data_IF_066772860168
#
_entry.id   IF_066772860168
#
_cell.length_a   1.000
_cell.length_b   1.000
_cell.length_c   1.000
_cell.angle_alpha   90.00
_cell.angle_beta   90.00
_cell.angle_gamma   90.00
#
_symmetry.space_group_name_H-M   'P 1'
#
loop_
_entity.id
_entity.type
_entity.pdbx_description
1 polymer ?
#
# COMPACT_ATOMS: atom_id res chain seq x y z
N UNK A 1 12.35 18.50 94.83
CA UNK A 1 13.23 18.29 94.41
C UNK A 1 12.21 18.21 93.26
N UNK A 2 11.36 18.37 91.88
CA UNK A 2 11.16 17.52 91.02
C UNK A 2 11.87 17.28 90.00
N UNK A 3 12.15 16.64 89.15
CA UNK A 3 13.17 16.28 87.85
C UNK A 3 11.88 16.09 86.68
N UNK A 4 12.31 17.03 85.50
CA UNK A 4 11.08 16.89 84.76
C UNK A 4 11.24 16.33 83.69
N UNK A 5 10.25 16.05 83.45
CA UNK A 5 9.65 14.49 82.16
C UNK A 5 9.80 14.96 81.10
N UNK A 6 11.10 14.65 80.00
CA UNK A 6 11.14 15.27 78.59
C UNK A 6 10.28 14.47 77.76
N UNK A 7 9.30 14.90 77.04
CA UNK A 7 8.86 14.72 76.02
C UNK A 7 9.26 14.17 74.75
N UNK A 8 9.39 13.10 74.31
CA UNK A 8 9.85 12.85 72.66
C UNK A 8 8.75 13.74 71.80
N UNK A 9 9.04 13.82 70.91
CA UNK A 9 8.11 14.46 69.70
C UNK A 9 8.45 13.71 68.54
N UNK A 10 7.13 13.20 68.58
CA UNK A 10 7.39 11.59 67.44
C UNK A 10 6.92 12.79 66.03
N UNK A 11 7.81 12.92 64.98
CA UNK A 11 7.66 13.47 63.77
C UNK A 11 7.33 12.51 63.00
N UNK A 12 5.80 12.67 62.46
CA UNK A 12 5.65 11.97 60.93
C UNK A 12 5.99 12.07 59.77
N UNK A 13 6.80 11.93 59.18
CA UNK A 13 7.41 11.83 57.70
C UNK A 13 6.49 11.21 57.13
N UNK A 14 5.36 12.13 56.69
CA UNK A 14 4.86 11.86 55.15
C UNK A 14 5.23 11.34 54.04
N UNK A 15 6.05 10.17 53.71
CA UNK A 15 6.17 10.32 52.06
C UNK A 15 5.37 10.01 51.25
N UNK A 16 5.66 11.16 50.29
CA UNK A 16 5.03 11.73 49.08
C UNK A 16 5.40 10.67 47.76
N UNK A 17 5.29 9.88 47.37
CA UNK A 17 5.70 8.88 46.31
C UNK A 17 5.47 9.45 45.26
N UNK A 18 5.86 10.51 44.46
CA UNK A 18 5.87 10.99 42.83
C UNK A 18 5.70 10.08 42.11
N UNK A 19 4.31 9.83 41.37
CA UNK A 19 4.59 8.91 40.35
C UNK A 19 4.59 9.64 39.00
N UNK A 20 6.91 9.53 38.66
CA UNK A 20 6.49 10.10 37.65
C UNK A 20 6.00 9.40 36.41
N UNK A 21 4.96 10.11 35.44
CA UNK A 21 4.02 9.03 34.31
C UNK A 21 5.64 9.59 33.35
N UNK A 22 5.81 8.68 33.11
CA UNK A 22 6.84 8.73 31.49
C UNK A 22 5.71 8.23 30.30
N UNK A 23 6.04 9.53 29.98
CA UNK A 23 5.48 10.07 28.78
C UNK A 23 6.03 9.57 27.57
N UNK A 24 6.04 8.54 27.16
CA UNK A 24 6.93 7.66 25.95
C UNK A 24 6.40 8.42 25.18
N UNK A 25 7.42 9.58 24.46
CA UNK A 25 7.17 9.99 23.26
C UNK A 25 7.33 8.73 22.01
N UNK A 26 6.08 8.27 21.61
CA UNK A 26 6.42 7.58 20.36
C UNK A 26 6.85 8.64 19.34
N UNK A 27 8.27 8.29 18.75
CA UNK A 27 8.97 9.06 17.48
C UNK A 27 8.31 8.29 16.68
N UNK A 28 7.25 9.05 16.00
CA UNK A 28 7.11 8.52 14.42
C UNK A 28 8.23 8.66 13.63
N UNK A 29 7.94 7.25 13.15
CA UNK A 29 9.03 6.56 12.36
C UNK A 29 9.30 7.50 10.96
N UNK A 30 10.17 8.45 10.36
CA UNK A 30 9.71 9.68 9.37
C UNK A 30 9.28 8.77 8.21
N UNK A 31 8.34 9.05 7.82
CA UNK A 31 7.23 8.59 6.74
C UNK A 31 8.12 8.80 5.19
N UNK A 32 8.43 7.26 5.04
CA UNK A 32 9.13 7.22 3.55
C UNK A 32 8.40 7.07 2.08
N UNK A 33 7.19 6.94 2.26
CA UNK A 33 6.25 7.11 1.41
C UNK A 33 6.14 8.08 0.75
N UNK A 34 6.08 8.53 -0.72
CA UNK A 34 5.86 9.41 -1.47
C UNK A 34 4.44 9.64 -2.41
N UNK A 35 3.78 10.70 -2.38
CA UNK A 35 2.89 11.41 -3.08
C UNK A 35 2.95 11.87 -4.36
N UNK A 36 2.57 11.37 -5.48
CA UNK A 36 2.72 11.77 -6.97
C UNK A 36 1.84 13.10 -7.05
N UNK A 37 1.14 13.36 -6.25
CA UNK A 37 0.17 14.59 -6.32
C UNK A 37 -1.16 14.40 -6.69
N UNK A 38 -2.06 13.97 -8.04
CA UNK A 38 -2.81 13.48 -8.41
C UNK A 38 -3.49 12.48 -7.94
N UNK A 39 -5.35 12.26 -7.47
CA UNK A 39 -5.42 10.96 -7.11
C UNK A 39 -6.97 10.49 -8.13
N UNK A 40 -7.67 9.48 -7.87
CA UNK A 40 -9.04 9.05 -8.12
C UNK A 40 -9.98 9.60 -7.45
N UNK A 41 -10.78 10.70 -8.25
CA UNK A 41 -11.42 11.02 -7.31
C UNK A 41 -13.16 9.92 -6.98
N UNK A 42 -13.15 8.67 -7.09
CA UNK A 42 -14.01 8.42 -6.47
C UNK A 42 -13.59 7.29 -5.96
N UNK A 43 -13.78 6.25 -4.90
CA UNK A 43 -13.66 5.49 -4.37
C UNK A 43 -13.27 4.02 -4.88
N UNK A 44 -13.33 4.01 -5.51
CA UNK A 44 -12.77 3.14 -7.09
C UNK A 44 -12.74 3.10 -8.18
N UNK A 45 -11.91 2.61 -8.96
CA UNK A 45 -11.69 2.88 -10.53
C UNK A 45 -12.02 1.31 -11.02
N UNK A 46 -12.34 1.29 -12.27
CA UNK A 46 -12.34 -0.37 -13.13
C UNK A 46 -11.07 -0.46 -13.89
N UNK A 47 -10.80 -1.56 -14.30
CA UNK A 47 -9.49 -1.72 -14.95
C UNK A 47 -9.89 -3.11 -16.09
N UNK A 48 -8.96 -3.76 -16.71
CA UNK A 48 -9.16 -4.75 -17.49
C UNK A 48 -7.53 -5.24 -17.86
N UNK A 49 -7.52 -6.86 -18.55
CA UNK A 49 -6.50 -7.47 -18.69
C UNK A 49 -6.30 -7.98 -19.70
N UNK A 50 -5.27 -7.39 -20.36
CA UNK A 50 -4.49 -8.17 -22.27
C UNK A 50 -3.85 -9.21 -20.76
N UNK A 51 -4.30 -10.34 -21.43
CA UNK A 51 -3.40 -11.83 -20.73
C UNK A 51 -2.66 -12.28 -21.64
N UNK A 52 -2.48 -11.58 -22.91
CA UNK A 52 -1.76 -12.27 -23.79
C UNK A 52 -0.02 -11.85 -23.41
N UNK A 53 0.93 -13.01 -23.25
CA UNK A 53 2.41 -12.57 -23.03
C UNK A 53 2.99 -13.92 -23.50
N UNK A 54 4.34 -14.16 -23.08
CA UNK A 54 5.43 -15.11 -23.65
C UNK A 54 5.50 -16.44 -22.61
N UNK A 55 5.02 -15.96 -21.30
CA UNK A 55 5.42 -17.35 -20.38
C UNK A 55 4.76 -18.12 -20.06
N UNK A 56 3.19 -17.63 -19.62
CA UNK A 56 2.26 -17.98 -19.07
C UNK A 56 0.99 -18.08 -19.50
N UNK A 57 0.02 -19.87 -18.82
CA UNK A 57 -1.50 -19.16 -19.68
C UNK A 57 -2.51 -17.97 -18.42
N UNK A 58 -3.61 -17.77 -19.96
CA UNK A 58 -4.09 -16.25 -19.44
C UNK A 58 -4.81 -16.75 -18.16
N UNK A 59 -5.13 -17.55 -17.58
CA UNK A 59 -5.86 -17.90 -16.21
C UNK A 59 -5.17 -17.43 -15.33
N UNK A 60 -3.65 -17.75 -15.65
CA UNK A 60 -2.39 -17.87 -14.40
C UNK A 60 -1.97 -16.12 -14.74
N UNK A 61 -1.90 -15.70 -15.54
CA UNK A 61 -1.67 -14.25 -15.60
C UNK A 61 -2.78 -13.35 -15.01
N UNK A 62 -4.31 -13.67 -14.97
CA UNK A 62 -5.34 -12.72 -14.76
C UNK A 62 -5.63 -13.21 -13.30
N UNK A 63 -5.28 -14.12 -12.56
CA UNK A 63 -4.97 -14.15 -11.38
C UNK A 63 -4.18 -13.69 -10.55
N UNK A 64 -2.68 -13.45 -11.13
CA UNK A 64 -1.88 -13.56 -10.57
C UNK A 64 -1.80 -11.21 -10.11
N UNK A 65 -2.41 -10.71 -11.41
CA UNK A 65 -2.80 -9.73 -11.66
C UNK A 65 -3.69 -9.10 -10.52
N UNK A 66 -5.02 -9.95 -10.46
CA UNK A 66 -6.10 -9.31 -9.69
C UNK A 66 -5.89 -9.70 -8.09
N UNK A 67 -4.75 -10.31 -8.24
CA UNK A 67 -4.01 -10.71 -6.71
C UNK A 67 -3.37 -9.33 -6.18
N UNK A 68 -2.50 -9.10 -7.24
CA UNK A 68 -1.29 -7.71 -6.59
C UNK A 68 -2.23 -6.27 -6.51
N UNK A 69 -3.41 -6.23 -7.58
CA UNK A 69 -4.48 -5.24 -7.41
C UNK A 69 -5.14 -5.09 -5.87
N UNK A 70 -5.68 -6.68 -5.39
CA UNK A 70 -6.31 -6.86 -4.50
C UNK A 70 -5.69 -6.53 -2.81
N UNK A 71 -4.09 -6.82 -3.62
CA UNK A 71 -3.11 -6.59 -1.90
C UNK A 71 -3.45 -4.87 -1.14
N UNK A 72 -3.96 -3.42 -2.21
CA UNK A 72 -4.54 -2.78 -1.68
C UNK A 72 -5.75 -3.03 -0.97
N UNK A 73 -6.65 -3.59 -1.83
CA UNK A 73 -7.87 -3.23 -0.63
C UNK A 73 -7.87 -4.16 0.58
N UNK A 74 -6.73 -4.59 0.90
CA UNK A 74 -6.74 -5.29 2.10
C UNK A 74 -6.60 -4.51 3.23
N UNK A 75 -6.21 -3.23 3.13
CA UNK A 75 -5.63 -2.13 3.66
C UNK A 75 -6.86 -1.53 4.01
N UNK A 76 -7.08 -0.68 5.16
CA UNK A 76 -8.05 0.11 5.42
C UNK A 76 -8.35 1.28 4.65
N UNK A 77 -7.92 1.75 3.51
CA UNK A 77 -8.09 2.74 2.72
C UNK A 77 -9.66 2.69 1.49
N UNK A 78 -10.24 3.94 2.11
CA UNK A 78 -11.43 4.02 1.15
C UNK A 78 -11.30 3.87 -0.45
N UNK A 79 -10.13 3.23 -1.03
CA UNK A 79 -9.84 2.29 -2.27
C UNK A 79 -9.94 1.15 -2.90
N UNK A 80 -10.19 0.66 -4.13
CA UNK A 80 -10.26 -0.44 -4.62
C UNK A 80 -10.48 -0.69 -5.97
N UNK A 81 -9.64 -1.54 -6.58
CA UNK A 81 -9.36 -1.70 -7.81
C UNK A 81 -10.25 -2.66 -8.26
N UNK A 82 -11.71 -2.40 -9.29
CA UNK A 82 -12.60 -3.17 -9.45
C UNK A 82 -12.19 -4.03 -11.40
N UNK A 83 -11.79 -5.37 -11.22
CA UNK A 83 -11.58 -5.99 -12.48
C UNK A 83 -13.02 -6.24 -13.11
N UNK A 84 -12.84 -5.61 -14.54
CA UNK A 84 -14.19 -5.86 -15.41
C UNK A 84 -14.03 -6.10 -16.72
N UNK A 85 -13.17 -7.58 -16.52
CA UNK A 85 -12.83 -8.33 -17.26
C UNK A 85 -11.55 -8.13 -18.07
N UNK A 86 -11.21 -8.88 -19.73
CA UNK A 86 -10.57 -9.00 -20.40
C UNK A 86 -10.36 -8.06 -21.40
N UNK A 87 -9.38 -7.74 -22.31
CA UNK A 87 -9.18 -6.59 -23.21
C UNK A 87 -8.57 -7.86 -24.88
N UNK A 88 -8.89 -6.79 -25.69
CA UNK A 88 -7.40 -7.20 -26.38
C UNK A 88 -7.04 -6.36 -26.92
N UNK A 89 -7.02 -5.21 -26.04
CA UNK A 89 -6.06 -3.74 -26.50
C UNK A 89 -4.68 -4.49 -26.09
N UNK A 90 -3.86 -3.41 -27.11
CA UNK A 90 -2.14 -3.66 -26.90
C UNK A 90 -1.46 -2.67 -27.00
N UNK A 91 -1.90 -1.25 -26.64
CA UNK A 91 -1.34 -0.25 -26.36
C UNK A 91 -1.91 0.55 -25.29
N UNK A 92 -0.83 1.21 -24.61
CA UNK A 92 -1.21 1.95 -23.20
C UNK A 92 -1.37 3.82 -23.79
N UNK A 93 -2.56 4.00 -23.62
CA UNK A 93 -3.26 5.76 -24.53
C UNK A 93 -4.23 6.03 -23.64
N UNK A 94 -4.18 7.31 -23.50
CA UNK A 94 -5.36 7.87 -22.64
C UNK A 94 -7.02 8.06 -23.29
N UNK A 95 -7.20 6.72 -23.26
CA UNK A 95 -8.53 6.66 -23.56
C UNK A 95 -10.04 6.12 -22.51
N UNK A 96 -9.37 6.20 -21.00
CA UNK A 96 -10.28 6.41 -19.83
C UNK A 96 -10.38 4.73 -19.28
N UNK A 97 -9.46 3.94 -20.05
CA UNK A 97 -9.50 2.11 -19.75
C UNK A 97 -8.51 2.08 -19.20
N UNK A 98 -8.18 1.98 -18.16
CA UNK A 98 -7.19 1.46 -16.79
C UNK A 98 -7.05 -0.38 -17.90
N UNK A 99 -5.40 0.08 -18.23
CA UNK A 99 -5.05 -1.95 -18.75
C UNK A 99 -4.21 -2.14 -18.29
N UNK A 100 -3.80 -3.17 -18.02
CA UNK A 100 -3.27 -4.49 -17.26
C UNK A 100 -2.45 -5.11 -19.03
N UNK A 101 -1.41 -5.08 -19.11
CA UNK A 101 -0.54 -5.39 -20.41
C UNK A 101 0.51 -5.71 -20.59
N UNK A 102 0.54 -6.99 -21.50
CA UNK A 102 2.35 -7.35 -21.27
C UNK A 102 2.68 -6.85 -23.04
N UNK A 103 3.57 -6.35 -23.13
CA UNK A 103 4.73 -6.09 -23.90
C UNK A 103 5.99 -7.06 -24.33
N UNK A 104 5.75 -7.48 -25.83
CA UNK A 104 7.54 -8.13 -26.40
C UNK A 104 8.50 -7.17 -27.00
N UNK A 105 9.19 -6.46 -25.73
CA UNK A 105 9.77 -5.58 -25.12
C UNK A 105 10.34 -4.99 -24.78
N UNK A 106 11.59 -4.21 -24.68
CA UNK A 106 12.28 -3.94 -23.39
C UNK A 106 12.03 -2.58 -23.33
N UNK A 107 12.34 -1.92 -21.55
CA UNK A 107 12.56 -0.76 -21.47
C UNK A 107 13.69 -0.33 -20.18
N UNK A 108 14.29 -0.87 -20.75
CA UNK A 108 16.04 -0.72 -20.15
C UNK A 108 15.48 -1.68 -18.84
N UNK A 109 15.85 -1.43 -17.63
CA UNK A 109 15.82 -2.04 -16.56
C UNK A 109 14.50 -2.07 -15.66
N UNK A 110 13.48 -1.44 -16.37
CA UNK A 110 11.88 -1.61 -15.65
C UNK A 110 11.70 -2.94 -16.06
N UNK A 111 11.05 -3.69 -15.29
CA UNK A 111 10.04 -5.25 -15.13
C UNK A 111 8.45 -4.35 -15.77
N UNK A 112 7.97 -3.48 -14.77
CA UNK A 112 6.84 -2.65 -15.68
C UNK A 112 6.70 -1.60 -15.47
N UNK A 113 6.05 -0.97 -16.16
CA UNK A 113 5.71 0.57 -16.14
C UNK A 113 4.26 1.27 -15.84
N UNK A 114 4.08 1.76 -14.58
CA UNK A 114 2.40 2.50 -14.52
C UNK A 114 2.81 3.56 -15.69
N UNK A 115 1.86 3.67 -16.74
CA UNK A 115 1.67 5.13 -17.14
C UNK A 115 0.19 5.75 -16.45
N UNK A 116 0.08 7.09 -16.00
CA UNK A 116 -1.02 7.58 -15.64
C UNK A 116 -1.08 8.70 -16.42
N UNK A 117 -2.64 9.43 -16.71
CA UNK A 117 -2.91 10.78 -17.04
C UNK A 117 -3.90 11.30 -16.03
N UNK A 118 -3.83 12.60 -15.82
CA UNK A 118 -4.17 13.66 -15.09
C UNK A 118 -4.86 14.84 -15.71
N UNK A 119 -6.24 14.80 -15.49
CA UNK A 119 -6.72 16.09 -15.23
C UNK A 119 -6.92 16.93 -13.75
N UNK A 120 -5.92 18.00 -13.69
CA UNK A 120 -5.88 18.78 -12.73
C UNK A 120 -5.19 17.74 -11.76
N UNK A 121 -6.33 17.83 -10.52
CA UNK A 121 -5.31 16.85 -9.40
C UNK A 121 -6.06 15.23 -9.30
N UNK A 122 -7.06 15.60 -10.04
CA UNK A 122 -7.16 13.67 -10.43
C UNK A 122 -6.84 13.01 -11.39
N UNK A 123 -6.25 11.42 -11.04
CA UNK A 123 -6.26 10.79 -12.09
C UNK A 123 -7.40 10.00 -13.22
N UNK A 124 -7.24 10.25 -14.36
CA UNK A 124 -8.70 9.73 -15.08
C UNK A 124 -8.14 8.98 -16.07
N UNK A 125 -7.00 8.00 -16.19
CA UNK A 125 -6.49 6.94 -16.67
C UNK A 125 -5.43 6.72 -16.14
N UNK A 126 -4.76 5.15 -16.39
CA UNK A 126 -4.12 4.66 -15.19
C UNK A 126 -3.70 3.02 -15.99
N UNK A 127 -2.80 2.97 -17.10
CA UNK A 127 -2.35 1.78 -17.70
C UNK A 127 -0.81 1.04 -17.12
N UNK A 128 -1.39 -0.01 -16.88
CA UNK A 128 0.39 -1.08 -16.60
C UNK A 128 0.93 -1.86 -17.49
N UNK A 129 2.28 -1.66 -17.84
CA UNK A 129 2.53 -1.94 -19.11
C UNK A 129 4.32 -3.48 -18.30
N UNK A 130 3.70 -4.46 -18.89
CA UNK A 130 4.88 -5.39 -18.02
C UNK A 130 5.89 -5.69 -19.19
N UNK A 131 6.96 -5.50 -19.23
CA UNK A 131 8.15 -5.65 -20.22
C UNK A 131 8.54 -7.04 -20.73
N UNK A 132 7.60 -8.10 -20.97
CA UNK A 132 7.60 -9.82 -21.40
C UNK A 132 8.67 -9.97 -22.29
N UNK A 133 9.77 -9.03 -23.11
CA UNK A 133 10.55 -9.18 -23.94
C UNK A 133 11.77 -9.06 -23.04
N UNK A 134 12.04 -8.71 -21.93
CA UNK A 134 13.10 -8.36 -21.08
C UNK A 134 13.66 -9.26 -19.91
N UNK A 135 11.88 -9.93 -19.50
CA UNK A 135 11.88 -10.33 -18.35
C UNK A 135 11.39 -12.16 -18.35
N UNK A 136 11.55 -12.67 -17.82
CA UNK A 136 10.67 -14.28 -18.14
C UNK A 136 9.62 -14.04 -16.55
N UNK A 137 8.29 -14.11 -16.27
CA UNK A 137 7.45 -14.17 -16.16
C UNK A 137 6.92 -15.07 -14.95
N UNK A 138 6.49 -15.33 -14.15
CA UNK A 138 6.00 -16.42 -13.34
C UNK A 138 4.43 -16.16 -12.49
N UNK A 139 3.96 -17.07 -12.27
CA UNK A 139 2.72 -16.94 -10.82
C UNK A 139 2.52 -17.76 -10.25
N UNK A 140 1.93 -17.71 -9.21
CA UNK A 140 2.07 -18.91 -7.81
C UNK A 140 3.34 -17.97 -7.16
N UNK A 141 3.53 -19.13 -6.29
CA UNK A 141 4.39 -18.96 -5.22
C UNK A 141 5.34 -19.71 -5.10
N UNK A 142 5.93 -20.43 -6.21
CA UNK A 142 7.13 -21.64 -6.29
C UNK A 142 7.45 -21.64 -8.00
N UNK A 143 8.28 -22.33 -7.76
CA UNK A 143 9.18 -22.40 -9.53
C UNK A 143 9.75 -21.41 -10.29
N UNK A 144 9.81 -20.23 -9.75
CA UNK A 144 10.69 -19.14 -10.34
C UNK A 144 12.23 -19.45 -10.64
N UNK A 145 12.73 -19.07 -11.59
CA UNK A 145 13.99 -19.05 -11.35
C UNK A 145 14.41 -18.22 -12.49
N UNK A 146 15.31 -17.30 -12.03
CA UNK A 146 16.02 -15.74 -12.36
C UNK A 146 15.21 -14.78 -13.11
N UNK A 147 13.54 -14.71 -12.70
CA UNK A 147 12.60 -13.92 -13.15
C UNK A 147 12.08 -13.45 -11.91
N UNK A 148 10.72 -13.24 -12.54
CA UNK A 148 9.50 -11.98 -11.13
C UNK A 148 8.04 -12.68 -11.21
N UNK A 149 7.95 -12.56 -10.47
CA UNK A 149 6.61 -12.95 -9.88
C UNK A 149 5.30 -11.53 -10.08
N UNK A 150 4.27 -11.75 -11.07
CA UNK A 150 3.37 -11.52 -11.87
C UNK A 150 2.57 -10.60 -10.65
N UNK A 151 2.14 -11.67 -9.44
CA UNK A 151 1.34 -10.75 -8.36
C UNK A 151 2.67 -9.91 -7.61
N UNK A 152 3.56 -10.07 -7.03
CA UNK A 152 4.49 -8.71 -6.90
C UNK A 152 4.48 -7.54 -7.73
N UNK A 153 5.00 -7.33 -8.67
CA UNK A 153 4.83 -6.64 -9.69
C UNK A 153 3.75 -6.25 -9.98
N UNK A 154 3.20 -6.68 -9.69
CA UNK A 154 1.41 -6.11 -10.06
C UNK A 154 1.05 -5.31 -8.23
N UNK A 155 1.52 -5.50 -7.42
CA UNK A 155 1.12 -5.02 -6.18
C UNK A 155 2.17 -3.81 -6.24
N UNK A 156 3.02 -3.51 -6.57
CA UNK A 156 4.05 -2.46 -7.08
C UNK A 156 3.55 -1.33 -8.01
N UNK A 157 2.99 -1.75 -9.07
CA UNK A 157 2.54 -1.10 -10.21
C UNK A 157 1.15 -0.58 -9.76
N UNK A 158 0.30 -1.25 -9.52
CA UNK A 158 -1.08 -0.74 -8.71
C UNK A 158 -0.84 0.56 -7.87
N UNK A 159 0.12 0.54 -6.75
CA UNK A 159 0.53 1.24 -5.93
C UNK A 159 1.22 2.82 -6.74
N UNK A 160 1.60 2.54 -8.00
CA UNK A 160 1.74 3.90 -8.47
C UNK A 160 0.43 4.41 -9.22
N UNK A 161 -0.53 3.26 -9.63
CA UNK A 161 -1.72 3.57 -10.25
C UNK A 161 -2.76 4.57 -9.36
N UNK A 162 -2.53 4.61 -7.80
CA UNK A 162 -2.86 4.83 -6.94
C UNK A 162 -2.68 5.91 -6.61
N UNK A 163 -1.54 6.59 -7.32
CA UNK A 163 -0.75 7.92 -7.32
C UNK A 163 0.57 7.65 -5.64
N UNK A 164 0.96 6.48 -5.93
CA UNK A 164 1.90 6.22 -4.71
C UNK A 164 3.48 6.70 -5.63
N UNK A 165 4.80 7.04 -5.09
CA UNK A 165 5.77 6.95 -5.78
C UNK A 165 6.72 6.18 -5.27
N UNK A 166 7.60 6.42 -5.51
CA UNK A 166 8.87 5.14 -4.76
C UNK A 166 9.04 5.35 -3.20
N UNK A 167 9.16 4.64 -2.31
CA UNK A 167 9.68 4.38 -1.06
C UNK A 167 10.93 4.44 -0.79
N UNK A 168 11.40 5.28 0.04
CA UNK A 168 12.57 4.52 0.65
C UNK A 168 12.72 3.74 1.59
N UNK A 169 11.66 3.20 2.29
CA UNK A 169 11.53 2.06 2.77
C UNK A 169 12.10 0.75 1.83
N UNK A 170 12.95 0.16 2.54
CA UNK A 170 13.63 -1.03 1.25
C UNK A 170 12.50 -2.28 1.95
N UNK A 171 11.88 -2.05 2.97
CA UNK A 171 10.73 -2.98 3.14
C UNK A 171 9.28 -3.04 2.50
N UNK A 172 8.98 -1.65 2.03
CA UNK A 172 7.72 -1.50 1.43
C UNK A 172 7.74 -2.22 0.04
N UNK A 173 6.43 -2.41 -0.43
CA UNK A 173 6.22 -2.80 -1.92
C UNK A 173 6.49 -1.71 -3.15
N UNK A 174 6.52 -0.45 -2.12
CA UNK A 174 6.61 0.59 -3.28
C UNK A 174 8.29 1.28 -3.43
N UNK A 175 9.22 -0.27 -2.43
CA UNK A 175 10.37 0.28 -2.96
C UNK A 175 10.79 0.03 -4.40
N UNK A 176 12.46 0.66 -5.12
CA UNK A 176 11.90 1.22 -6.50
C UNK A 176 12.79 -0.33 -7.08
N UNK A 177 12.98 -1.12 -6.41
CA UNK A 177 14.00 -1.91 -6.79
C UNK A 177 13.26 -3.56 -6.05
N UNK A 178 13.70 -4.91 -7.02
CA UNK A 178 13.36 -6.27 -6.49
C UNK A 178 14.14 -7.14 -6.70
N UNK A 179 14.52 -8.03 -5.80
CA UNK A 179 15.12 -9.36 -6.56
C UNK A 179 14.67 -10.27 -7.40
N UNK A 180 14.99 -10.88 -8.26
CA UNK A 180 14.67 -12.64 -8.92
C UNK A 180 13.82 -13.05 -8.02
N UNK A 181 12.77 -13.78 -8.13
CA UNK A 181 11.84 -14.84 -7.63
C UNK A 181 11.28 -13.96 -5.84
N UNK A 182 11.12 -12.88 -5.59
CA UNK A 182 11.19 -12.27 -4.35
C UNK A 182 9.17 -12.42 -4.57
N UNK A 183 8.76 -12.95 -3.32
CA UNK A 183 7.38 -12.92 -2.97
C UNK A 183 6.87 -11.85 -1.65
N UNK A 184 8.10 -10.80 -1.31
CA UNK A 184 7.64 -9.92 -0.25
C UNK A 184 6.57 -8.92 -0.56
N UNK A 185 6.56 -8.51 -2.10
CA UNK A 185 5.84 -7.53 -2.47
C UNK A 185 4.13 -7.86 -2.16
N UNK A 186 3.90 -8.77 -2.21
CA UNK A 186 2.30 -9.25 -2.01
C UNK A 186 1.85 -9.03 -0.86
N UNK A 187 2.58 -8.19 0.27
CA UNK A 187 2.13 -7.89 1.53
C UNK A 187 2.67 -6.68 1.76
N UNK A 188 1.56 -5.34 2.03
CA UNK A 188 2.15 -3.96 2.12
C UNK A 188 3.04 -3.99 3.39
N UNK A 189 3.44 -3.04 3.32
CA UNK A 189 4.44 -2.39 4.45
C UNK A 189 3.79 -1.83 5.51
N UNK A 190 4.12 -0.71 6.70
CA UNK A 190 3.37 -0.13 7.24
C UNK A 190 3.54 1.62 6.66
N UNK A 191 4.78 1.30 5.65
CA UNK A 191 4.32 2.56 4.72
C UNK A 191 3.66 3.08 3.77
N UNK A 192 4.09 1.59 3.07
CA UNK A 192 2.79 1.59 1.78
C UNK A 192 1.34 1.84 2.46
N UNK A 193 1.18 1.27 3.80
CA UNK A 193 -0.07 1.58 4.26
C UNK A 193 -0.70 3.20 4.42
N UNK A 194 0.64 3.35 4.97
CA UNK A 194 0.11 5.03 5.72
C UNK A 194 0.40 5.79 4.31
N UNK A 195 0.96 5.75 3.49
CA UNK A 195 0.82 6.03 1.87
C UNK A 195 -0.75 5.96 1.22
N UNK A 196 -0.79 5.05 1.43
CA UNK A 196 -2.03 5.03 0.25
C UNK A 196 -3.54 5.60 1.14
N UNK A 197 -3.68 5.15 2.83
CA UNK A 197 -4.38 5.57 3.45
C UNK A 197 -4.08 7.48 3.82
N UNK A 198 -2.82 7.91 3.62
CA UNK A 198 -2.84 9.48 3.43
C UNK A 198 -3.51 9.79 1.96
N UNK A 199 -3.52 9.49 0.67
CA UNK A 199 -4.22 9.47 -0.63
C UNK A 199 -6.04 9.19 -0.43
N UNK A 200 -6.49 8.35 0.49
CA UNK A 200 -7.60 7.61 0.18
C UNK A 200 -7.98 7.49 2.13
N UNK A 201 -8.30 8.27 2.58
CA UNK A 201 -8.39 8.36 4.00
C UNK A 201 -10.05 7.90 4.23
N UNK A 202 -10.13 6.86 5.26
CA UNK A 202 -11.39 6.30 5.66
C UNK A 202 -11.64 7.50 6.29
N UNK A 203 -13.35 7.91 5.88
CA UNK A 203 -14.22 8.43 6.63
C UNK A 203 -14.53 8.10 7.39
N UNK A 204 -13.69 8.36 9.10
CA UNK A 204 -14.40 7.34 10.05
C UNK A 204 -15.92 7.98 10.05
N UNK A 205 -17.07 7.16 9.71
CA UNK A 205 -18.31 8.05 10.15
C UNK A 205 -18.24 7.42 12.02
N UNK A 206 -18.68 8.71 12.47
CA UNK A 206 -19.15 8.95 13.86
C UNK A 206 -20.34 7.82 14.20
N UNK A 207 -19.91 7.20 15.18
CA UNK A 207 -20.76 6.52 15.24
C UNK A 207 -22.16 7.08 15.65
N UNK A 208 -23.29 6.91 15.53
CA UNK A 208 -24.94 7.79 15.87
C UNK A 208 -25.09 7.99 17.34
N UNK A 209 -24.30 9.09 17.63
CA UNK A 209 -24.59 9.88 19.59
C UNK A 209 -26.00 9.95 19.24
N UNK A 210 -26.69 9.28 19.70
CA UNK A 210 -27.89 8.87 20.57
C UNK A 210 -29.04 7.95 20.32
N UNK A 211 -28.97 6.90 20.11
CA UNK A 211 -29.83 6.05 20.69
C UNK A 211 -30.07 5.65 21.65
N UNK A 212 -30.92 6.48 22.20
CA UNK A 212 -32.17 6.43 23.51
C UNK A 212 -32.73 5.12 23.46
N UNK A 213 -32.53 4.54 23.91
CA UNK A 213 -33.15 3.40 24.77
C UNK A 213 -34.37 3.76 25.93
N UNK A 214 -35.28 4.18 24.93
CA UNK A 214 -36.60 4.49 25.82
C UNK A 214 -37.24 3.20 26.92
N UNK A 215 -37.33 3.04 27.88
CA UNK A 215 -37.82 2.10 28.69
C UNK A 215 -39.49 1.67 28.82
#
# INVERSE_FOLDING_TARGET
MGVPVIRAMRARFALAAATLAAATLLSADPVAYVLNGPTWSQPQTAYRINTANLDLPALSVETAVRSGANTWEQQSAAFRFVYSGPSSQTTNTNDGINLVMFRNASSGSAIATTYWWSSGSRIIDADIVFWDGAFQFFAGSSGCSGGFYIEDIAAHEFGHALGLGHSTSPNATMYPSVSACNTGNRTLDADDIAGVMALYPRLLVSAPTGLRVVP
#
